data_IF_022650394002
#
_entry.id   IF_022650394002
#
_cell.length_a   1.000
_cell.length_b   1.000
_cell.length_c   1.000
_cell.angle_alpha   90.00
_cell.angle_beta   90.00
_cell.angle_gamma   90.00
#
_symmetry.space_group_name_H-M   'P 1'
#
loop_
_entity.id
_entity.type
_entity.pdbx_description
1 polymer ?
#
# COMPACT_ATOMS: atom_id res chain seq x y z
N UNK A 1 49.21 -0.84 -29.43
CA UNK A 1 49.16 0.60 -28.63
C UNK A 1 47.70 1.27 -29.69
N UNK A 2 46.30 1.05 -29.36
CA UNK A 2 45.24 1.10 -29.84
C UNK A 2 43.67 0.16 -28.95
N UNK A 3 44.55 -1.17 -28.48
CA UNK A 3 43.59 -1.84 -28.10
C UNK A 3 42.94 -2.15 -26.92
N UNK A 4 43.86 -1.33 -25.70
CA UNK A 4 43.32 -0.93 -24.46
C UNK A 4 41.91 -0.12 -24.08
N UNK A 5 41.57 1.06 -25.03
CA UNK A 5 41.19 1.94 -24.19
C UNK A 5 39.50 1.45 -24.90
N UNK A 6 39.25 1.09 -25.89
CA UNK A 6 37.68 0.26 -26.59
C UNK A 6 37.11 -0.57 -25.53
N UNK A 7 37.62 -1.13 -24.78
CA UNK A 7 37.05 -2.22 -23.66
C UNK A 7 36.46 -1.48 -22.29
N UNK A 8 37.88 -0.69 -21.95
CA UNK A 8 37.38 0.12 -20.55
C UNK A 8 35.82 0.77 -21.23
N UNK A 9 35.28 1.59 -22.35
CA UNK A 9 34.24 2.13 -22.58
C UNK A 9 33.34 1.48 -22.97
N UNK A 10 33.26 0.17 -23.27
CA UNK A 10 31.95 -0.92 -23.51
C UNK A 10 31.54 -1.28 -21.89
N UNK A 11 32.55 -1.40 -20.92
CA UNK A 11 32.31 -1.66 -19.75
C UNK A 11 31.69 -0.84 -18.60
N UNK A 12 32.37 0.58 -19.27
CA UNK A 12 31.49 1.56 -18.45
C UNK A 12 29.94 2.03 -18.89
N UNK A 13 29.34 1.38 -19.85
CA UNK A 13 28.04 1.41 -20.49
C UNK A 13 27.21 0.77 -19.91
N UNK A 14 27.81 -1.12 -19.74
CA UNK A 14 27.00 -1.45 -18.39
C UNK A 14 26.59 -2.06 -17.40
N UNK A 15 27.13 -0.91 -17.02
CA UNK A 15 27.42 -0.13 -15.70
C UNK A 15 26.25 0.95 -15.02
N UNK A 16 25.78 1.45 -16.34
CA UNK A 16 24.68 2.82 -16.14
C UNK A 16 23.20 2.12 -16.71
N UNK A 17 22.70 0.77 -16.33
CA UNK A 17 21.17 0.47 -16.45
C UNK A 17 21.33 0.64 -14.72
N UNK A 18 20.83 1.71 -14.65
CA UNK A 18 20.26 2.14 -13.31
C UNK A 18 18.81 1.33 -13.43
N UNK A 19 18.94 0.25 -12.62
CA UNK A 19 17.62 -0.39 -12.45
C UNK A 19 16.92 0.69 -11.70
N UNK A 20 15.66 0.49 -11.79
CA UNK A 20 15.32 1.93 -10.97
C UNK A 20 15.06 1.28 -9.27
N UNK A 21 15.63 1.65 -8.43
CA UNK A 21 15.43 1.93 -7.05
C UNK A 21 14.00 1.45 -6.79
N UNK A 22 13.53 0.20 -6.84
CA UNK A 22 12.20 -0.07 -6.68
C UNK A 22 11.94 0.68 -5.31
N UNK A 23 10.93 2.03 -5.73
CA UNK A 23 11.27 2.84 -4.67
C UNK A 23 9.85 2.58 -3.87
N UNK A 24 9.62 1.82 -2.56
CA UNK A 24 8.72 1.44 -2.03
C UNK A 24 7.65 2.42 -1.23
N UNK A 25 6.63 2.50 -2.16
CA UNK A 25 5.76 3.75 -1.48
C UNK A 25 5.11 2.92 -0.04
N UNK A 26 4.19 3.46 0.69
CA UNK A 26 3.75 3.21 1.92
C UNK A 26 2.79 4.12 1.99
N UNK A 27 1.56 3.32 2.43
CA UNK A 27 0.36 4.45 3.03
C UNK A 27 -0.20 3.54 4.20
N UNK A 28 -0.01 4.54 5.17
CA UNK A 28 -0.10 3.99 6.48
C UNK A 28 -1.62 4.74 7.64
N UNK A 29 -1.47 4.47 8.07
CA UNK A 29 -2.85 4.59 9.66
C UNK A 29 -2.32 4.31 10.89
N UNK A 30 -2.27 5.10 11.98
CA UNK A 30 -1.80 4.79 13.27
C UNK A 30 -2.57 5.77 14.65
N UNK A 31 -2.97 4.96 15.84
CA UNK A 31 -2.48 5.86 16.84
C UNK A 31 -4.38 6.73 16.76
N UNK A 32 -4.54 7.63 17.05
CA UNK A 32 -5.45 8.81 16.83
C UNK A 32 -5.85 9.41 15.79
N UNK A 33 -6.48 8.46 14.90
CA UNK A 33 -6.79 9.17 13.68
C UNK A 33 -5.92 10.14 12.59
N UNK A 34 -4.58 9.25 13.07
CA UNK A 34 -3.19 9.89 12.07
C UNK A 34 -3.02 8.83 10.97
N UNK A 35 -2.82 9.66 9.73
CA UNK A 35 -2.54 9.36 7.97
C UNK A 35 -1.29 9.28 7.48
N UNK A 36 -0.62 8.47 6.72
CA UNK A 36 -0.06 8.61 5.88
C UNK A 36 -0.29 8.27 4.61
N UNK A 37 -0.30 9.06 3.52
CA UNK A 37 -0.07 8.94 1.94
C UNK A 37 1.00 7.84 1.47
N UNK A 38 0.29 7.93 0.34
CA UNK A 38 1.96 6.68 -0.40
C UNK A 38 2.98 7.96 -0.72
N UNK A 39 2.84 9.12 -1.30
CA UNK A 39 3.91 10.47 -1.18
C UNK A 39 3.95 10.79 0.25
N UNK A 40 3.69 10.52 1.28
CA UNK A 40 4.17 10.74 2.41
C UNK A 40 3.72 11.99 2.78
N UNK A 41 2.43 12.02 2.62
CA UNK A 41 1.67 13.69 3.25
C UNK A 41 0.88 12.97 4.54
N UNK A 42 1.25 13.55 5.78
CA UNK A 42 1.00 13.30 6.61
C UNK A 42 -0.25 14.30 7.29
N UNK A 43 -1.32 13.60 8.39
CA UNK A 43 -3.03 14.33 8.24
C UNK A 43 -3.16 13.85 9.07
N UNK A 44 -4.29 14.48 9.97
CA UNK A 44 -5.09 13.84 10.65
C UNK A 44 -6.80 13.74 10.50
N UNK A 45 -7.13 13.35 10.44
CA UNK A 45 -8.79 12.96 9.77
C UNK A 45 -9.77 11.78 11.07
N UNK A 46 -10.52 12.69 11.79
CA UNK A 46 -11.49 12.34 12.88
C UNK A 46 -12.80 11.36 12.50
N UNK A 47 -12.26 10.97 11.29
CA UNK A 47 -13.94 10.15 10.57
C UNK A 47 -14.07 9.13 11.04
N UNK A 48 -15.33 8.60 11.66
CA UNK A 48 -16.00 7.30 12.26
C UNK A 48 -16.27 6.83 11.65
N UNK A 49 -17.20 7.10 10.08
CA UNK A 49 -17.55 6.26 9.42
C UNK A 49 -16.53 4.99 8.68
N UNK A 50 -17.00 4.64 7.87
CA UNK A 50 -16.25 3.21 6.85
C UNK A 50 -15.66 4.20 5.48
N UNK A 51 -14.41 4.05 5.29
CA UNK A 51 -14.00 4.87 4.37
C UNK A 51 -13.26 3.81 3.44
N UNK A 52 -12.74 4.61 2.05
CA UNK A 52 -11.68 3.71 1.37
C UNK A 52 -10.27 4.50 1.33
N UNK A 53 -9.66 3.40 2.02
CA UNK A 53 -8.08 3.22 2.23
C UNK A 53 -7.30 3.48 1.38
N UNK A 54 -7.59 3.06 0.21
CA UNK A 54 -6.80 2.53 -1.24
C UNK A 54 -7.48 1.54 -1.69
N UNK A 55 -7.68 1.59 -3.25
CA UNK A 55 -8.38 1.42 -3.94
C UNK A 55 -7.99 1.34 -5.39
N UNK A 56 -7.78 -0.28 -6.79
CA UNK A 56 -8.00 0.36 -7.67
C UNK A 56 -9.11 1.15 -8.52
N UNK A 57 -8.61 2.43 -8.87
CA UNK A 57 -9.70 3.16 -9.69
C UNK A 57 -9.45 3.10 -10.97
N UNK A 58 -10.73 3.01 -11.81
CA UNK A 58 -10.63 3.66 -13.24
C UNK A 58 -10.46 2.60 -14.36
N UNK A 59 -10.90 1.54 -13.68
CA UNK A 59 -11.05 -0.04 -14.67
C UNK A 59 -12.29 -0.76 -14.15
N UNK A 60 -12.51 -1.42 -15.23
CA UNK A 60 -13.48 -2.14 -15.71
C UNK A 60 -13.39 -3.19 -14.78
N UNK A 61 -12.20 -3.70 -13.82
CA UNK A 61 -12.27 -5.02 -13.17
C UNK A 61 -11.20 -4.27 -12.29
N UNK A 62 -12.24 -4.15 -10.58
CA UNK A 62 -11.62 -3.78 -9.73
C UNK A 62 -10.71 -4.71 -8.95
N UNK A 63 -9.17 -4.82 -8.84
CA UNK A 63 -8.73 -5.30 -8.21
C UNK A 63 -8.45 -5.59 -7.24
N UNK A 64 -8.61 -4.74 -6.51
CA UNK A 64 -8.38 -4.53 -4.73
C UNK A 64 -9.13 -3.15 -4.34
N UNK A 65 -9.64 -3.91 -3.31
CA UNK A 65 -10.66 -2.37 -2.53
C UNK A 65 -10.04 -2.05 -1.10
N UNK A 66 -9.34 -1.90 -0.22
CA UNK A 66 -8.72 -1.61 0.99
C UNK A 66 -9.85 -0.51 1.65
N UNK A 67 -11.00 -1.25 3.00
CA UNK A 67 -11.60 -0.18 3.67
C UNK A 67 -11.49 0.15 5.13
N UNK A 68 -11.35 0.96 5.91
CA UNK A 68 -11.39 1.19 7.15
C UNK A 68 -12.54 1.87 7.30
N UNK A 69 -12.45 1.43 9.01
CA UNK A 69 -13.61 1.65 10.17
C UNK A 69 -12.96 2.16 11.23
N UNK A 70 -12.84 3.20 11.98
CA UNK A 70 -12.43 3.45 13.23
C UNK A 70 -14.10 3.58 14.63
N UNK A 71 -13.61 2.64 15.76
CA UNK A 71 -14.49 2.84 16.57
C UNK A 71 -13.94 3.90 17.59
N UNK A 72 -14.18 5.03 17.94
CA UNK A 72 -13.73 5.74 19.34
C UNK A 72 -14.54 5.21 20.14
N UNK A 73 -15.15 3.84 20.49
CA UNK A 73 -15.56 3.10 21.51
C UNK A 73 -14.29 2.52 21.89
N UNK A 74 -14.01 2.09 22.81
CA UNK A 74 -12.75 0.94 23.62
C UNK A 74 -11.41 0.48 22.47
N UNK A 75 -10.80 1.93 22.05
CA UNK A 75 -9.51 2.22 21.64
C UNK A 75 -9.31 1.36 20.63
N UNK A 76 -9.11 2.04 19.43
CA UNK A 76 -8.41 1.59 18.08
C UNK A 76 -8.97 0.40 17.75
N UNK A 77 -10.08 0.08 17.52
CA UNK A 77 -10.76 -0.79 17.29
C UNK A 77 -11.00 -0.64 15.82
N UNK A 78 -9.59 -0.83 14.84
CA UNK A 78 -9.93 -0.79 13.49
C UNK A 78 -10.38 -1.86 12.98
N UNK A 79 -11.50 -1.57 11.97
CA UNK A 79 -12.26 -2.73 11.22
C UNK A 79 -11.41 -2.51 10.01
N UNK A 80 -10.78 -3.87 9.37
CA UNK A 80 -10.48 -3.55 8.09
C UNK A 80 -10.68 -4.59 7.36
N UNK A 81 -11.66 -3.88 5.66
CA UNK A 81 -12.18 -4.92 5.32
C UNK A 81 -11.21 -4.63 3.68
N UNK A 82 -10.74 -5.96 3.17
CA UNK A 82 -9.66 -6.10 1.96
C UNK A 82 -10.51 -6.87 0.83
N UNK A 83 -10.84 -6.34 -0.58
CA UNK A 83 -11.23 -7.10 -1.48
C UNK A 83 -10.13 -7.45 -2.34
N UNK A 84 -9.72 -8.38 -2.23
CA UNK A 84 -8.72 -8.83 -3.52
C UNK A 84 -9.27 -10.01 -4.56
N UNK A 85 -9.14 -9.85 -5.29
CA UNK A 85 -9.47 -10.47 -6.82
C UNK A 85 -10.86 -11.24 -6.36
N UNK A 86 -11.87 -10.59 -5.99
CA UNK A 86 -13.06 -10.85 -5.16
C UNK A 86 -13.05 -11.94 -4.13
N UNK A 87 -12.06 -11.83 -3.21
CA UNK A 87 -11.76 -12.31 -1.77
C UNK A 87 -12.07 -11.69 -0.82
N UNK A 88 -13.06 -11.75 0.32
CA UNK A 88 -13.27 -10.55 1.07
C UNK A 88 -12.47 -11.13 2.22
N UNK A 89 -11.57 -10.30 2.91
CA UNK A 89 -10.95 -10.14 4.21
C UNK A 89 -11.37 -9.46 4.79
N UNK A 90 -11.93 -10.27 6.06
CA UNK A 90 -12.04 -9.07 7.04
C UNK A 90 -11.45 -9.11 8.28
N UNK A 91 -11.10 -7.85 8.98
CA UNK A 91 -10.23 -7.99 10.26
C UNK A 91 -10.99 -7.32 11.20
N UNK A 92 -11.61 -7.54 12.56
CA UNK A 92 -12.41 -7.34 13.41
C UNK A 92 -11.90 -7.81 14.76
N UNK A 93 -12.31 -7.19 15.69
CA UNK A 93 -12.04 -7.41 17.20
C UNK A 93 -12.37 -8.77 17.38
N UNK A 94 -13.18 -9.82 16.67
CA UNK A 94 -13.92 -10.75 17.73
C UNK A 94 -12.97 -12.32 16.21
N UNK A 95 -11.83 -11.19 15.16
CA UNK A 95 -10.88 -12.27 14.57
C UNK A 95 -10.92 -11.89 12.86
N UNK A 96 -10.20 -12.76 12.25
CA UNK A 96 -10.28 -12.45 10.84
C UNK A 96 -10.68 -13.45 9.98
N UNK A 97 -11.54 -13.35 9.25
CA UNK A 97 -12.75 -13.85 8.53
C UNK A 97 -12.01 -13.86 6.61
N UNK A 98 -11.97 -15.06 6.29
CA UNK A 98 -12.12 -14.41 4.87
C UNK A 98 -13.25 -15.43 4.14
N UNK A 99 -14.00 -14.62 3.37
CA UNK A 99 -15.40 -15.19 2.91
C UNK A 99 -16.19 -15.42 3.81
N UNK A 100 -15.75 -14.90 4.95
CA UNK A 100 -17.25 -15.17 5.80
C UNK A 100 -16.69 -16.57 6.96
N UNK A 101 -16.02 -17.01 6.59
CA UNK A 101 -15.49 -18.38 7.03
C UNK A 101 -14.20 -17.67 8.03
N UNK A 102 -13.84 -18.05 9.01
CA UNK A 102 -13.11 -18.26 9.78
C UNK A 102 -11.72 -18.92 10.02
#
# INVERSE_FOLDING_TARGET
>A
MFAEHFIIATILIFSAVQRPAVTTSECSTWGNFHFQTFDSAKFDFTGTCRYVFASHCKDSHQDFSIQIMRSIKAGTAIYFMATIDGVLLEVKESGITVDGKT
#
